data_IF_360729071321
#
_entry.id   IF_360729071321
#
_cell.length_a   1.000
_cell.length_b   1.000
_cell.length_c   1.000
_cell.angle_alpha   90.00
_cell.angle_beta   90.00
_cell.angle_gamma   90.00
#
_symmetry.space_group_name_H-M   'P 1'
#
loop_
_entity.id
_entity.type
_entity.pdbx_description
1 polymer ?
#
# COMPACT_ATOMS: atom_id res chain seq x y z
N UNK A 1 -2.55 -22.54 -4.19
CA UNK A 1 -2.00 -21.22 -4.31
C UNK A 1 -2.00 -20.78 -3.66
N UNK A 2 -0.92 -19.45 -3.19
CA UNK A 2 -0.87 -17.91 -2.28
C UNK A 2 -0.36 -17.17 -2.84
N UNK A 3 -1.36 -15.75 -2.60
CA UNK A 3 -1.10 -14.91 -3.44
C UNK A 3 -0.68 -13.83 -2.10
N UNK A 4 0.66 -13.81 -2.35
CA UNK A 4 1.11 -12.56 -0.56
C UNK A 4 1.58 -10.92 -1.97
N UNK A 5 0.26 -10.24 -1.71
CA UNK A 5 0.67 -8.56 -1.72
C UNK A 5 1.70 -7.76 -0.46
N UNK A 6 2.10 -6.65 -1.10
CA UNK A 6 2.29 -6.07 0.19
C UNK A 6 1.24 -5.26 0.54
N UNK A 7 1.51 -3.70 0.92
CA UNK A 7 0.54 -3.12 1.99
C UNK A 7 -0.47 -2.64 0.76
N UNK A 8 -1.28 -2.37 1.28
CA UNK A 8 -2.71 -1.90 0.37
C UNK A 8 -2.13 -0.20 0.50
N UNK A 9 -2.32 0.52 -1.01
CA UNK A 9 -2.46 1.73 -1.33
C UNK A 9 -3.71 2.55 -0.17
N UNK A 10 -4.62 1.98 -0.11
CA UNK A 10 -6.37 2.64 0.65
C UNK A 10 -5.74 2.26 2.02
N UNK A 11 -5.05 1.84 2.96
CA UNK A 11 -4.77 2.08 4.03
C UNK A 11 -3.99 3.08 4.45
N UNK A 12 -3.47 4.07 3.53
CA UNK A 12 -2.75 5.14 3.72
C UNK A 12 -3.42 6.45 4.64
N UNK A 13 -4.57 6.19 4.30
CA UNK A 13 -5.05 7.31 5.39
C UNK A 13 -5.31 6.85 6.73
N UNK A 14 -5.71 5.47 6.88
CA UNK A 14 -5.21 5.05 7.95
C UNK A 14 -4.07 5.22 8.84
N UNK A 15 -2.64 4.97 8.29
CA UNK A 15 -1.49 5.02 8.78
C UNK A 15 -1.14 6.65 9.14
N UNK A 16 -1.93 7.50 8.59
CA UNK A 16 -1.46 9.25 8.40
C UNK A 16 -2.43 9.28 10.14
N UNK A 17 -3.94 8.54 9.79
CA UNK A 17 -4.51 8.88 11.38
C UNK A 17 -3.71 8.29 12.61
N UNK A 18 -3.35 7.54 12.22
CA UNK A 18 -2.51 6.57 13.72
C UNK A 18 -1.05 7.25 14.06
N UNK A 19 -0.71 7.80 13.03
CA UNK A 19 0.84 8.54 13.26
C UNK A 19 0.51 9.80 13.34
N UNK A 20 -0.39 10.69 13.73
CA UNK A 20 -0.87 12.19 13.48
C UNK A 20 -0.73 12.95 14.89
N UNK A 21 -0.07 13.17 15.43
CA UNK A 21 -0.25 13.92 16.99
C UNK A 21 -0.15 15.40 16.80
N UNK A 22 -1.01 16.23 17.62
CA UNK A 22 -1.77 17.38 17.48
C UNK A 22 -1.97 17.68 15.73
N UNK A 23 -0.98 19.43 14.60
CA UNK A 23 -0.83 19.35 13.89
C UNK A 23 0.14 18.79 13.36
N UNK A 24 0.78 17.49 13.51
CA UNK A 24 1.94 16.91 12.58
C UNK A 24 1.32 15.55 12.01
N UNK A 25 2.23 15.01 11.24
CA UNK A 25 2.33 13.46 11.02
C UNK A 25 3.66 13.14 11.74
N UNK A 26 4.14 12.12 11.51
CA UNK A 26 5.35 11.77 11.96
C UNK A 26 5.73 10.05 11.38
N UNK A 27 6.54 9.82 10.48
CA UNK A 27 6.81 8.75 9.68
C UNK A 27 7.89 8.77 9.12
N UNK A 28 8.63 7.17 9.07
CA UNK A 28 9.53 6.67 8.98
C UNK A 28 9.99 7.21 7.20
N UNK A 29 11.53 7.20 6.98
CA UNK A 29 11.25 7.07 5.77
C UNK A 29 11.80 5.55 5.08
N UNK A 30 11.10 5.02 5.71
CA UNK A 30 11.22 3.42 5.44
C UNK A 30 10.59 2.91 3.89
N UNK A 31 11.28 2.10 2.80
CA UNK A 31 10.34 1.90 1.70
C UNK A 31 9.58 1.33 1.94
N UNK A 32 8.79 1.38 1.02
CA UNK A 32 7.30 0.50 1.28
C UNK A 32 6.99 0.65 -0.64
N UNK A 33 6.04 -0.37 -0.97
CA UNK A 33 5.42 -0.46 -2.28
C UNK A 33 4.38 -1.06 -2.69
N UNK A 34 3.55 -0.44 -2.41
CA UNK A 34 2.04 -0.05 -2.02
C UNK A 34 1.19 -0.49 -3.27
N UNK A 35 0.25 -1.39 -3.22
CA UNK A 35 -0.13 -2.18 -4.03
C UNK A 35 -2.04 -1.63 -4.41
N UNK A 36 -2.08 -1.09 -5.35
CA UNK A 36 -3.93 -1.11 -5.16
C UNK A 36 -4.83 -2.24 -4.83
N UNK A 37 -6.01 -2.08 -4.31
CA UNK A 37 -6.64 -3.51 -3.31
C UNK A 37 -6.82 -4.13 -5.04
N UNK A 38 -7.73 -3.20 -5.98
CA UNK A 38 -7.58 -3.32 -7.55
C UNK A 38 -7.16 -4.60 -7.95
N UNK A 39 -5.36 -4.25 -7.91
CA UNK A 39 -4.46 -4.86 -8.65
C UNK A 39 -4.55 -6.33 -7.94
N UNK A 40 -4.64 -6.42 -6.65
CA UNK A 40 -4.66 -7.19 -5.80
C UNK A 40 -5.75 -8.57 -6.21
N UNK A 41 -6.92 -7.96 -6.26
CA UNK A 41 -8.12 -8.31 -6.32
C UNK A 41 -7.95 -9.37 -7.74
N UNK A 42 -7.59 -8.70 -8.60
CA UNK A 42 -7.28 -8.96 -10.30
C UNK A 42 -5.98 -10.26 -9.93
N UNK A 43 -5.11 -10.20 -9.66
CA UNK A 43 -4.02 -10.87 -9.34
C UNK A 43 -4.92 -12.37 -8.74
N UNK A 44 -5.63 -11.92 -7.46
CA UNK A 44 -6.12 -13.45 -6.58
C UNK A 44 -7.18 -13.68 -7.87
N UNK A 45 -7.63 -13.51 -8.68
CA UNK A 45 -9.35 -14.06 -9.67
C UNK A 45 -8.37 -14.39 -11.04
N UNK A 46 -7.03 -14.36 -11.17
CA UNK A 46 -6.33 -14.61 -12.00
C UNK A 46 -5.55 -16.42 -12.01
N UNK A 47 -5.13 -16.41 -10.47
CA UNK A 47 -4.53 -17.21 -9.40
C UNK A 47 -5.73 -18.50 -9.02
N UNK A 48 -7.23 -17.83 -8.68
CA UNK A 48 -7.95 -18.65 -8.60
C UNK A 48 -8.57 -19.48 -9.47
N UNK A 49 -8.78 -18.83 -11.12
CA UNK A 49 -9.83 -19.43 -11.85
C UNK A 49 -8.32 -20.51 -12.29
N UNK A 50 -6.88 -20.41 -12.49
CA UNK A 50 -5.79 -20.90 -13.41
C UNK A 50 -5.69 -22.62 -12.19
N UNK A 51 -5.06 -23.23 -12.94
CA UNK A 51 -4.49 -24.70 -11.99
C UNK A 51 -3.99 -24.20 -10.91
N UNK A 52 -3.65 -25.05 -9.62
CA UNK A 52 -3.58 -24.51 -8.71
C UNK A 52 -1.59 -24.69 -8.71
N UNK A 53 -1.18 -23.53 -8.16
CA UNK A 53 0.13 -23.21 -8.40
C UNK A 53 0.91 -23.57 -7.24
N UNK A 54 0.75 -23.96 -6.33
CA UNK A 54 1.69 -25.42 -5.58
C UNK A 54 2.20 -24.12 -4.67
N UNK A 55 1.92 -23.10 -4.51
CA UNK A 55 2.96 -22.62 -4.12
C UNK A 55 3.13 -20.96 -4.10
N UNK A 56 3.29 -19.63 -3.81
CA UNK A 56 3.36 -18.23 -3.70
C UNK A 56 4.02 -17.29 -5.14
N UNK A 57 2.83 -16.75 -4.97
CA UNK A 57 3.04 -15.68 -6.42
C UNK A 57 3.17 -14.57 -5.09
N UNK A 58 4.20 -13.54 -5.13
CA UNK A 58 4.14 -12.42 -4.45
C UNK A 58 3.63 -10.90 -5.56
N UNK A 59 3.15 -10.35 -4.97
CA UNK A 59 2.63 -8.77 -6.14
C UNK A 59 3.04 -7.76 -4.82
N UNK A 60 3.31 -6.71 -6.21
CA UNK A 60 3.28 -5.50 -5.38
C UNK A 60 3.00 -4.66 -6.21
N UNK A 61 3.13 -2.92 -5.67
CA UNK A 61 2.72 -2.00 -6.53
C UNK A 61 3.49 -1.64 -7.94
N UNK A 62 3.22 -0.69 -8.33
CA UNK A 62 4.34 -0.15 -10.07
C UNK A 62 5.20 0.40 -8.90
N UNK A 63 5.24 0.91 -7.91
CA UNK A 63 6.64 1.91 -7.31
C UNK A 63 6.73 2.01 -6.22
N UNK A 64 8.10 2.06 -5.54
CA UNK A 64 8.51 2.12 -4.06
C UNK A 64 8.72 3.63 -4.12
N UNK A 65 8.38 3.73 -2.71
CA UNK A 65 8.19 5.04 -1.80
C UNK A 65 8.91 5.07 -0.59
N UNK A 66 9.72 6.06 -0.02
CA UNK A 66 10.00 6.28 1.54
C UNK A 66 8.44 6.56 2.33
N UNK A 67 7.80 5.93 3.07
CA UNK A 67 6.92 6.07 3.51
C UNK A 67 6.12 7.80 4.14
N UNK A 68 7.20 8.26 4.32
CA UNK A 68 7.44 9.55 4.91
C UNK A 68 6.99 10.30 3.17
N UNK A 69 7.54 10.06 2.08
CA UNK A 69 7.05 10.82 0.82
C UNK A 69 6.01 10.80 0.84
N UNK A 70 5.30 9.16 0.77
CA UNK A 70 4.08 9.01 0.42
C UNK A 70 2.88 9.84 1.15
N UNK A 71 3.15 9.71 2.48
CA UNK A 71 2.41 10.56 3.58
C UNK A 71 1.94 12.03 2.84
N UNK A 72 3.46 12.55 2.57
CA UNK A 72 3.39 14.14 1.94
C UNK A 72 2.22 14.64 0.76
N UNK A 73 2.94 13.36 -0.13
CA UNK A 73 2.06 12.77 -1.10
C UNK A 73 0.49 12.97 -0.53
N UNK A 74 0.29 12.61 0.10
CA UNK A 74 -1.20 11.83 0.36
C UNK A 74 -1.71 13.09 1.10
N UNK A 75 -1.17 13.95 1.85
CA UNK A 75 -1.91 15.08 2.43
C UNK A 75 -1.72 16.49 1.21
N UNK A 76 -1.06 16.24 1.21
CA UNK A 76 -0.90 17.53 -0.20
C UNK A 76 -1.85 16.91 -1.49
N UNK A 77 -2.47 15.50 -1.50
CA UNK A 77 -3.48 15.73 -2.36
C UNK A 77 -4.80 16.06 -1.67
N UNK A 78 -4.85 15.97 -0.21
CA UNK A 78 -6.21 16.17 0.31
C UNK A 78 -6.37 17.90 1.19
N UNK A 79 -5.25 18.54 0.07
CA UNK A 79 -4.92 19.89 1.03
C UNK A 79 -4.74 20.18 2.11
N UNK A 80 -4.32 18.85 2.99
CA UNK A 80 -4.40 18.90 4.29
C UNK A 80 -2.89 19.62 4.74
N UNK A 81 -2.19 20.40 5.65
CA UNK A 81 -1.55 21.19 5.84
C UNK A 81 -0.49 20.61 7.05
N UNK A 82 -1.01 19.47 7.88
CA UNK A 82 -0.26 19.14 8.67
C UNK A 82 0.98 18.06 8.30
#
# INVERSE_FOLDING_TARGET
>A
SIVRATQFMEFMEAVLSWTASDDSVRLPATPIQPIAAKDVAAAVADVAVGPPLNGIRNIGGPEVFPLDELGRLTLAHKGDAR
#
